data_IF_575098101639
#
_entry.id   IF_575098101639
#
_cell.length_a   1.000
_cell.length_b   1.000
_cell.length_c   1.000
_cell.angle_alpha   90.00
_cell.angle_beta   90.00
_cell.angle_gamma   90.00
#
_symmetry.space_group_name_H-M   'P 1'
#
loop_
_entity.id
_entity.type
_entity.pdbx_description
1 polymer ?
#
# COMPACT_ATOMS: atom_id res chain seq x y z
N UNK A 1 -2.39 18.89 11.46
CA UNK A 1 -2.15 18.88 9.99
C UNK A 1 -0.83 18.54 10.47
N UNK A 2 0.10 18.61 11.28
CA UNK A 2 1.35 18.04 10.44
C UNK A 2 1.41 16.63 11.11
N UNK A 3 0.45 15.90 12.19
CA UNK A 3 0.80 14.95 12.45
C UNK A 3 -0.06 13.79 11.29
N UNK A 4 -0.46 14.06 10.75
CA UNK A 4 -1.52 13.40 9.64
C UNK A 4 -0.47 12.82 8.80
N UNK A 5 1.13 13.28 8.63
CA UNK A 5 1.89 13.05 7.42
C UNK A 5 2.81 12.10 7.90
N UNK A 6 2.96 11.96 9.43
CA UNK A 6 3.77 11.11 10.34
C UNK A 6 2.69 9.25 10.29
N UNK A 7 1.64 9.22 10.03
CA UNK A 7 1.49 7.84 10.05
C UNK A 7 0.95 7.39 9.04
N UNK A 8 1.91 6.10 8.27
CA UNK A 8 1.17 5.36 7.00
C UNK A 8 -0.04 4.94 6.62
N UNK A 9 -1.18 5.71 6.64
CA UNK A 9 -2.14 4.83 6.45
C UNK A 9 -2.71 4.50 5.16
N UNK A 10 -3.37 3.38 5.32
CA UNK A 10 -3.77 2.33 4.14
C UNK A 10 -5.55 2.21 4.28
N UNK A 11 -5.62 2.27 3.01
CA UNK A 11 -6.68 2.22 2.89
C UNK A 11 -7.42 0.73 1.57
N UNK A 12 -8.83 0.31 1.83
CA UNK A 12 -9.15 -0.58 0.52
C UNK A 12 -10.52 -0.56 0.48
N UNK A 13 -10.84 -0.52 -0.54
CA UNK A 13 -12.07 -0.89 -1.37
C UNK A 13 -12.38 -1.42 -2.58
N UNK A 14 -13.81 -1.69 -2.94
CA UNK A 14 -14.02 -2.59 -4.32
C UNK A 14 -14.48 -1.89 -5.16
N UNK A 15 -15.39 -1.04 -5.01
CA UNK A 15 -16.25 -0.06 -5.96
C UNK A 15 -15.84 1.15 -6.05
N UNK A 16 -16.17 1.93 -6.86
CA UNK A 16 -16.28 3.17 -7.82
C UNK A 16 -16.42 4.19 -6.48
N UNK A 17 -17.44 4.17 -5.72
CA UNK A 17 -17.08 4.90 -4.26
C UNK A 17 -16.20 5.33 -3.58
N UNK A 18 -15.01 3.92 -3.22
CA UNK A 18 -13.84 4.22 -2.63
C UNK A 18 -13.13 4.93 -3.14
N UNK A 19 -12.93 5.10 -4.78
CA UNK A 19 -11.81 5.73 -5.60
C UNK A 19 -11.09 6.91 -5.19
N UNK A 20 -12.21 7.67 -4.29
CA UNK A 20 -11.43 9.08 -3.79
C UNK A 20 -10.65 8.38 -2.57
N UNK A 21 -11.54 7.56 -1.74
CA UNK A 21 -10.65 7.28 -0.54
C UNK A 21 -9.58 6.46 -0.38
N UNK A 22 -9.67 5.89 -1.94
CA UNK A 22 -7.93 4.77 -2.22
C UNK A 22 -7.04 5.70 -2.09
N UNK A 23 -7.16 6.59 -3.34
CA UNK A 23 -6.29 8.10 -3.54
C UNK A 23 -6.06 8.92 -2.73
N UNK A 24 -6.46 9.34 -1.70
CA UNK A 24 -6.31 10.24 -0.46
C UNK A 24 -5.68 9.27 0.51
N UNK A 25 -5.34 7.72 0.77
CA UNK A 25 -4.42 7.45 1.49
C UNK A 25 -2.60 7.15 0.94
N UNK A 26 -1.85 6.86 1.69
CA UNK A 26 -1.11 6.86 1.48
C UNK A 26 -0.23 5.34 0.59
N UNK A 27 -1.32 4.25 0.89
CA UNK A 27 -1.44 3.02 0.49
C UNK A 27 -2.76 3.07 0.28
N UNK A 28 -2.89 3.05 -1.22
CA UNK A 28 -4.48 2.39 -1.58
C UNK A 28 -4.09 0.75 -2.02
N UNK A 29 -5.25 -0.26 -1.28
CA UNK A 29 -5.74 -1.32 -2.03
C UNK A 29 -6.69 -1.83 -2.27
N UNK A 30 -6.76 -2.12 -3.44
CA UNK A 30 -8.05 -2.13 -4.81
C UNK A 30 -8.51 -3.99 -4.36
N UNK A 31 -10.15 -4.18 -3.85
CA UNK A 31 -10.18 -5.69 -4.22
C UNK A 31 -11.00 -6.03 -5.16
N UNK A 32 -10.46 -7.00 -6.23
CA UNK A 32 -11.16 -7.19 -6.95
C UNK A 32 -12.28 -8.47 -6.50
N UNK A 33 -13.85 -7.66 -7.38
CA UNK A 33 -15.42 -8.00 -6.39
C UNK A 33 -16.01 -8.28 -7.83
N UNK A 34 -17.44 -7.68 -7.66
CA UNK A 34 -18.42 -7.93 -8.50
C UNK A 34 -18.71 -6.57 -8.94
N UNK A 35 -18.73 -5.99 -8.31
CA UNK A 35 -19.14 -4.36 -7.97
C UNK A 35 -18.32 -2.99 -9.29
N UNK A 36 -17.27 -3.82 -9.72
CA UNK A 36 -16.61 -3.14 -10.67
C UNK A 36 -15.25 -3.05 -10.31
N UNK A 37 -14.01 -2.97 -11.86
CA UNK A 37 -13.11 -2.95 -11.47
C UNK A 37 -12.31 -1.22 -11.24
N UNK A 38 -13.05 -0.42 -10.94
CA UNK A 38 -12.62 1.09 -11.00
C UNK A 38 -11.73 0.87 -9.49
N UNK A 39 -12.00 0.82 -8.71
CA UNK A 39 -11.16 0.94 -7.14
C UNK A 39 -9.99 -0.35 -7.44
N UNK A 40 -9.79 -1.13 -8.21
CA UNK A 40 -8.59 -2.05 -8.78
C UNK A 40 -7.79 -1.14 -9.62
N UNK A 41 -8.37 -0.53 -10.67
CA UNK A 41 -7.72 0.24 -11.49
C UNK A 41 -6.95 1.68 -10.81
N UNK A 42 -7.97 1.82 -9.53
CA UNK A 42 -6.95 3.17 -9.40
C UNK A 42 -6.22 3.02 -7.54
N UNK A 43 -5.81 2.07 -7.27
CA UNK A 43 -4.89 1.73 -6.70
C UNK A 43 -3.93 1.18 -6.53
N UNK A 44 -2.83 1.04 -6.04
CA UNK A 44 -1.12 0.75 -6.10
C UNK A 44 -1.26 -0.85 -5.91
N UNK A 45 -2.64 -1.73 -5.27
CA UNK A 45 -2.30 -2.76 -4.94
C UNK A 45 -3.82 -3.72 -4.85
N UNK A 46 -3.74 -4.40 -6.19
CA UNK A 46 -4.91 -5.40 -6.43
C UNK A 46 -5.30 -6.07 -5.70
N UNK A 47 -5.74 -6.74 -5.06
CA UNK A 47 -5.98 -8.25 -4.32
C UNK A 47 -7.04 -8.76 -4.96
N UNK A 48 -7.44 -10.19 -4.90
CA UNK A 48 -8.74 -10.90 -4.85
C UNK A 48 -9.68 -10.86 -3.87
N UNK A 49 -8.84 -10.76 -2.49
CA UNK A 49 -9.87 -11.08 -1.40
C UNK A 49 -9.07 -10.72 -0.05
N UNK A 50 -9.56 -10.27 0.72
CA UNK A 50 -9.32 -9.69 2.07
C UNK A 50 -8.28 -10.31 2.97
N UNK A 51 -8.49 -11.58 2.63
CA UNK A 51 -7.12 -12.31 3.18
C UNK A 51 -5.85 -12.62 2.88
N UNK A 52 -5.52 -12.05 1.32
CA UNK A 52 -4.56 -12.08 0.94
C UNK A 52 -3.74 -10.93 1.39
N UNK A 53 -4.60 -9.24 2.22
CA UNK A 53 -3.76 -8.35 2.50
C UNK A 53 -2.50 -8.61 3.69
N UNK A 54 -2.95 -9.79 4.51
CA UNK A 54 -2.56 -10.32 5.83
C UNK A 54 -0.76 -10.73 4.97
N UNK A 55 -0.73 -11.83 3.72
CA UNK A 55 0.57 -12.12 3.15
C UNK A 55 1.06 -10.96 2.67
N UNK A 56 0.55 -10.01 2.13
CA UNK A 56 1.02 -8.76 1.76
C UNK A 56 2.09 -7.65 2.28
N UNK A 57 1.17 -7.52 3.90
CA UNK A 57 1.30 -6.78 4.70
C UNK A 57 2.37 -6.99 5.82
N UNK A 58 2.31 -8.64 6.10
CA UNK A 58 3.53 -9.26 6.91
C UNK A 58 4.67 -9.73 6.26
N UNK A 59 4.50 -9.91 5.30
CA UNK A 59 5.42 -11.08 4.56
C UNK A 59 6.34 -10.13 3.66
N UNK A 60 5.61 -9.39 2.71
CA UNK A 60 6.46 -8.40 1.45
C UNK A 60 6.34 -7.03 2.29
N UNK A 61 5.58 -6.48 3.30
CA UNK A 61 5.97 -4.85 3.51
C UNK A 61 6.84 -5.11 4.09
N UNK A 62 7.37 -5.83 5.58
CA UNK A 62 8.43 -6.35 6.31
C UNK A 62 9.42 -6.80 5.42
N UNK A 63 9.59 -6.66 4.72
CA UNK A 63 10.57 -7.47 3.66
C UNK A 63 11.20 -6.69 2.67
N UNK A 64 10.29 -6.07 2.39
CA UNK A 64 10.33 -4.24 1.50
C UNK A 64 10.98 -3.55 2.22
N UNK A 65 10.54 -3.09 3.44
CA UNK A 65 11.03 -2.30 4.32
C UNK A 65 12.18 -2.77 4.44
N UNK A 66 12.45 -3.47 5.44
CA UNK A 66 13.86 -4.16 5.79
C UNK A 66 15.18 -4.11 4.67
N UNK A 67 14.69 -4.32 3.41
CA UNK A 67 15.69 -4.48 2.11
C UNK A 67 15.96 -2.66 2.04
N UNK A 68 14.93 -2.09 2.10
CA UNK A 68 15.38 -0.64 1.34
C UNK A 68 15.76 -0.23 2.45
N UNK A 69 15.79 -0.09 3.74
CA UNK A 69 16.30 0.53 4.81
C UNK A 69 18.41 -0.03 4.89
N UNK A 70 18.00 -1.40 4.49
CA UNK A 70 19.62 -1.82 4.21
C UNK A 70 20.10 -1.51 3.39
N UNK A 71 19.42 -1.09 2.45
CA UNK A 71 19.99 -0.04 0.81
C UNK A 71 20.64 0.72 1.04
N UNK A 72 19.70 1.83 1.83
CA UNK A 72 20.41 2.79 2.06
C UNK A 72 21.28 3.41 3.02
N UNK A 73 21.62 2.67 3.81
CA UNK A 73 22.53 2.18 4.80
C UNK A 73 23.58 1.98 3.91
N UNK A 74 23.74 1.14 3.19
CA UNK A 74 24.86 0.45 2.84
C UNK A 74 25.39 2.01 1.49
N UNK A 75 24.36 2.06 0.86
CA UNK A 75 24.04 3.32 -0.19
C UNK A 75 25.01 4.97 0.66
N UNK A 76 24.68 4.90 1.55
CA UNK A 76 25.66 5.54 2.33
C UNK A 76 27.19 5.26 2.36
N UNK A 77 27.07 4.18 3.34
CA UNK A 77 28.61 3.56 3.29
C UNK A 77 29.10 3.55 2.30
N UNK A 78 28.74 3.21 1.37
CA UNK A 78 29.59 2.98 -0.36
C UNK A 78 30.35 4.50 -0.66
N UNK A 79 29.09 5.57 -0.99
CA UNK A 79 29.59 6.70 -1.28
C UNK A 79 30.27 7.08 -0.58
N UNK A 80 30.64 7.16 0.68
CA UNK A 80 31.52 8.14 1.59
C UNK A 80 33.14 7.56 1.32
#
# INVERSE_FOLDING_TARGET
QLDQDLMTTLLSGDGANDVSMIQAADIGIGISGQEGMQAVMSSDFAISRFRHLKKLLLVHGHWCYSRLARMVVYYFYKNV
#
